data_IF_509619885324
#
_entry.id   IF_509619885324
#
_cell.length_a   1.000
_cell.length_b   1.000
_cell.length_c   1.000
_cell.angle_alpha   90.00
_cell.angle_beta   90.00
_cell.angle_gamma   90.00
#
_symmetry.space_group_name_H-M   'P 1'
#
loop_
_entity.id
_entity.type
_entity.pdbx_description
1 polymer ?
#
# COMPACT_ATOMS: atom_id res chain seq x y z
N UNK A 1 10.58 -15.45 -2.37
CA UNK A 1 9.61 -14.64 -3.20
C UNK A 1 9.65 -13.15 -2.77
N UNK A 2 10.30 -12.00 -3.29
CA UNK A 2 9.38 -10.43 -2.70
C UNK A 2 8.26 -10.56 -2.48
N UNK A 3 8.13 -9.56 -1.64
CA UNK A 3 6.54 -9.02 -1.25
C UNK A 3 6.22 -7.87 -1.94
N UNK A 4 4.85 -7.90 -3.39
CA UNK A 4 4.95 -6.70 -4.23
C UNK A 4 4.47 -5.48 -3.50
N UNK A 5 5.01 -4.85 -3.83
CA UNK A 5 4.70 -3.60 -2.88
C UNK A 5 3.22 -2.95 -3.01
N UNK A 6 2.57 -2.03 -2.06
CA UNK A 6 1.69 -1.28 -2.79
C UNK A 6 2.20 -1.07 -3.99
N UNK A 7 0.70 -0.47 -4.43
CA UNK A 7 0.92 1.21 -5.90
C UNK A 7 1.60 1.74 -5.30
N UNK A 8 0.79 3.02 -4.23
CA UNK A 8 1.10 3.98 -3.60
C UNK A 8 2.92 4.08 -3.51
N UNK A 9 3.68 3.11 -2.90
CA UNK A 9 4.72 2.51 -2.49
C UNK A 9 5.81 2.43 -4.08
N UNK A 10 5.27 1.72 -5.16
CA UNK A 10 6.02 1.75 -5.83
C UNK A 10 5.97 3.38 -7.05
N UNK A 11 4.59 4.38 -6.80
CA UNK A 11 4.67 5.09 -7.34
C UNK A 11 5.86 6.30 -6.39
N UNK A 12 5.73 6.20 -5.34
CA UNK A 12 6.51 6.53 -4.29
C UNK A 12 8.51 6.40 -5.19
N UNK A 13 8.72 5.33 -5.06
CA UNK A 13 10.07 4.89 -5.57
C UNK A 13 9.88 5.80 -7.23
N UNK A 14 9.58 5.59 -8.06
CA UNK A 14 9.64 6.54 -9.43
C UNK A 14 9.76 7.66 -8.93
N UNK A 15 9.32 8.28 -8.44
CA UNK A 15 9.32 9.52 -8.12
C UNK A 15 10.74 10.21 -7.68
N UNK A 16 11.15 9.24 -6.50
CA UNK A 16 12.22 9.67 -5.84
C UNK A 16 13.34 9.40 -6.96
N UNK A 17 13.46 8.63 -7.57
CA UNK A 17 14.36 8.20 -8.72
C UNK A 17 14.53 9.36 -9.56
N UNK A 18 13.31 10.08 -9.89
CA UNK A 18 12.86 11.41 -10.84
C UNK A 18 13.52 12.23 -10.71
N UNK A 19 12.92 12.36 -8.95
CA UNK A 19 14.05 13.80 -8.70
C UNK A 19 15.38 13.43 -8.39
N UNK A 20 15.85 12.71 -8.34
CA UNK A 20 17.02 12.47 -7.49
C UNK A 20 18.35 12.51 -9.09
N UNK A 21 17.44 12.50 -10.25
CA UNK A 21 18.09 12.34 -11.65
C UNK A 21 17.85 13.65 -11.85
N UNK A 22 16.70 14.56 -11.83
CA UNK A 22 16.60 16.16 -12.12
C UNK A 22 17.47 16.86 -11.23
N UNK A 23 17.90 16.35 -9.81
CA UNK A 23 18.39 17.33 -8.76
C UNK A 23 20.09 16.82 -8.92
N UNK A 24 20.48 16.30 -9.94
CA UNK A 24 21.86 15.28 -10.39
C UNK A 24 22.94 16.96 -9.58
N UNK A 25 22.96 18.00 -9.91
CA UNK A 25 23.93 19.44 -9.67
C UNK A 25 23.60 19.06 -7.96
N UNK A 26 22.81 19.12 -7.44
CA UNK A 26 22.47 19.20 -6.33
C UNK A 26 22.93 17.88 -5.05
N UNK A 27 23.10 17.14 -5.58
CA UNK A 27 23.45 16.09 -4.91
C UNK A 27 25.13 15.87 -5.49
N UNK A 28 25.77 16.60 -6.42
CA UNK A 28 27.15 16.51 -6.58
C UNK A 28 27.76 17.63 -6.05
N UNK A 29 27.00 18.59 -5.28
CA UNK A 29 27.53 19.49 -3.79
C UNK A 29 27.79 19.30 -2.63
N UNK A 30 25.93 18.43 -2.53
CA UNK A 30 25.98 18.54 -1.33
C UNK A 30 26.26 16.59 -1.02
N UNK A 31 27.07 16.19 -1.33
CA UNK A 31 27.44 14.59 -0.73
C UNK A 31 28.88 15.08 -0.55
N UNK A 32 29.51 15.77 -1.34
CA UNK A 32 31.27 16.16 -1.04
C UNK A 32 31.09 16.80 -0.28
N UNK A 33 30.56 18.09 0.13
CA UNK A 33 29.93 18.98 1.45
C UNK A 33 29.99 18.41 2.44
N UNK A 34 29.12 17.06 2.64
CA UNK A 34 29.09 16.58 3.71
C UNK A 34 30.11 15.66 4.18
N UNK A 35 30.79 14.79 3.26
CA UNK A 35 31.72 14.47 3.39
C UNK A 35 33.22 15.23 4.03
N UNK A 36 33.00 16.52 3.38
CA UNK A 36 34.44 17.39 4.03
C UNK A 36 33.68 17.29 5.25
N UNK A 37 32.87 17.87 5.73
CA UNK A 37 31.91 17.56 6.98
C UNK A 37 32.14 16.67 7.81
N UNK A 38 31.90 15.45 7.45
CA UNK A 38 32.63 14.29 8.57
C UNK A 38 33.72 14.24 8.67
N UNK A 39 34.69 14.49 7.65
CA UNK A 39 36.19 14.21 7.98
C UNK A 39 36.52 15.96 8.92
N UNK A 40 36.26 17.04 8.55
CA UNK A 40 36.54 17.92 9.71
C UNK A 40 35.61 17.53 11.40
N UNK A 41 34.72 16.94 11.10
CA UNK A 41 34.58 16.26 12.40
C UNK A 41 35.08 15.17 13.05
N UNK A 42 35.44 14.37 12.30
CA UNK A 42 36.41 13.23 12.72
C UNK A 42 37.74 13.79 13.23
N UNK A 43 38.50 15.09 12.37
CA UNK A 43 39.62 15.76 12.99
C UNK A 43 39.49 16.23 14.02
N UNK A 44 38.70 16.70 14.51
CA UNK A 44 38.41 17.51 15.42
C UNK A 44 38.50 16.39 17.06
N UNK A 45 37.66 15.07 16.78
CA UNK A 45 37.66 14.33 17.31
C UNK A 45 38.55 13.89 17.81
N UNK A 46 38.93 13.08 16.80
CA UNK A 46 40.72 12.55 16.99
C UNK A 46 41.45 13.70 17.89
N UNK A 47 41.22 15.08 17.25
CA UNK A 47 42.64 15.74 18.64
C UNK A 47 41.92 16.05 19.56
N UNK A 48 40.72 16.03 20.34
CA UNK A 48 40.06 16.13 21.44
C UNK A 48 40.02 14.69 22.41
N UNK A 49 39.56 13.60 21.71
CA UNK A 49 39.11 12.69 22.39
C UNK A 49 40.34 11.95 22.23
N UNK A 50 40.66 11.13 23.85
CA UNK A 50 41.54 10.00 23.90
C UNK A 50 41.37 8.74 24.21
N UNK A 51 41.47 7.48 23.91
CA UNK A 51 41.37 6.17 24.33
C UNK A 51 40.13 5.75 23.81
N UNK A 52 39.37 4.70 24.20
CA UNK A 52 38.23 4.02 23.29
C UNK A 52 37.28 5.03 23.42
N UNK A 53 36.96 6.00 24.35
CA UNK A 53 35.98 7.35 23.40
C UNK A 53 36.32 7.52 22.14
N UNK A 54 37.37 7.83 22.14
CA UNK A 54 37.40 8.14 20.32
C UNK A 54 37.21 7.66 19.35
N UNK A 55 37.35 6.32 19.45
CA UNK A 55 36.56 5.58 18.69
C UNK A 55 35.06 5.41 18.61
N UNK A 56 34.55 5.21 19.57
CA UNK A 56 32.97 5.74 20.00
C UNK A 56 32.71 7.02 18.75
N UNK A 57 33.29 7.80 19.77
CA UNK A 57 32.59 9.35 18.88
C UNK A 57 32.62 9.63 17.33
N UNK A 58 34.22 8.98 16.70
CA UNK A 58 34.20 8.99 15.44
C UNK A 58 33.02 8.14 14.75
N UNK A 59 32.85 7.22 15.64
CA UNK A 59 31.68 6.40 14.83
C UNK A 59 30.29 6.67 14.95
N UNK A 60 30.04 7.21 15.86
CA UNK A 60 28.77 8.55 16.30
C UNK A 60 28.46 9.39 15.39
N UNK A 61 29.72 10.04 15.00
CA UNK A 61 29.91 11.30 14.19
C UNK A 61 29.44 10.89 12.66
N UNK A 62 30.07 9.82 12.25
CA UNK A 62 29.66 9.04 10.81
C UNK A 62 28.26 8.51 10.88
N UNK A 63 27.85 8.02 11.62
CA UNK A 63 26.75 7.34 11.78
C UNK A 63 25.25 8.56 11.62
N UNK A 64 25.85 9.58 12.51
CA UNK A 64 24.95 11.02 12.69
C UNK A 64 25.30 11.78 11.27
N UNK A 65 26.06 11.73 10.65
CA UNK A 65 26.27 12.41 9.10
C UNK A 65 25.60 11.65 7.98
N UNK A 66 25.39 10.78 8.21
CA UNK A 66 24.75 9.85 7.31
C UNK A 66 23.27 9.91 7.15
N UNK A 67 22.98 9.57 8.33
CA UNK A 67 21.41 9.74 8.67
C UNK A 67 20.66 11.40 8.91
N UNK A 68 21.55 12.37 9.12
CA UNK A 68 21.68 13.68 8.51
C UNK A 68 20.98 13.67 7.20
N UNK A 69 22.24 13.51 6.38
CA UNK A 69 22.01 13.72 4.91
C UNK A 69 20.53 12.97 4.11
N UNK A 70 20.74 11.67 4.59
CA UNK A 70 19.73 11.05 4.35
C UNK A 70 18.74 11.48 4.76
N UNK A 71 18.35 12.32 5.59
CA UNK A 71 16.62 12.86 6.06
C UNK A 71 16.63 14.28 5.51
N UNK A 72 18.26 14.79 5.27
CA UNK A 72 18.14 16.46 4.40
C UNK A 72 17.31 16.13 2.84
N UNK A 73 18.09 14.96 2.40
CA UNK A 73 17.66 14.48 0.92
C UNK A 73 15.80 14.06 0.93
N UNK A 74 15.47 13.05 1.88
CA UNK A 74 14.25 12.59 1.71
C UNK A 74 13.20 14.03 2.33
N UNK A 75 13.43 14.75 3.05
CA UNK A 75 12.86 16.22 3.34
C UNK A 75 12.75 17.25 2.03
N UNK A 76 13.76 17.38 1.53
CA UNK A 76 13.92 17.92 0.46
C UNK A 76 12.97 17.36 -0.77
N UNK A 77 13.16 16.21 -0.84
CA UNK A 77 12.13 15.33 -1.85
C UNK A 77 10.71 15.55 -1.75
N UNK A 78 10.21 15.43 -0.03
CA UNK A 78 9.02 15.31 0.39
C UNK A 78 8.63 17.05 -0.17
N UNK A 79 9.01 18.08 0.12
CA UNK A 79 9.00 19.59 0.01
C UNK A 79 9.09 19.62 -1.44
N UNK A 80 9.41 19.68 -2.01
CA UNK A 80 9.21 19.23 -3.77
C UNK A 80 8.15 18.93 -4.43
N UNK A 81 7.72 17.82 -4.25
CA UNK A 81 6.79 16.75 -4.50
C UNK A 81 5.63 16.47 -3.27
N UNK A 82 4.61 17.58 -3.68
CA UNK A 82 3.25 17.20 -3.21
C UNK A 82 2.46 15.82 -3.35
N UNK A 83 2.49 15.57 -4.77
CA UNK A 83 2.20 13.95 -5.14
C UNK A 83 3.00 13.09 -4.13
N UNK A 84 4.07 13.11 -3.61
CA UNK A 84 5.05 12.60 -3.06
C UNK A 84 4.32 12.13 -1.92
N UNK A 85 4.12 13.06 -1.40
CA UNK A 85 3.60 12.63 0.23
C UNK A 85 2.32 12.53 -0.01
N UNK A 86 1.52 12.71 -0.93
CA UNK A 86 -0.41 12.28 -1.16
C UNK A 86 0.23 10.42 -1.59
N UNK A 87 0.89 10.08 -2.02
CA UNK A 87 1.54 8.75 -1.90
C UNK A 87 1.99 8.49 -0.87
N UNK A 88 2.94 9.06 0.06
CA UNK A 88 3.03 8.65 1.74
C UNK A 88 2.03 8.61 2.35
N UNK A 89 0.94 9.33 2.37
CA UNK A 89 0.30 8.99 3.36
C UNK A 89 -0.81 7.76 2.49
N UNK A 90 -1.12 7.67 1.35
CA UNK A 90 -1.89 6.68 0.69
C UNK A 90 -0.88 5.63 1.25
N UNK A 91 0.06 5.06 1.29
CA UNK A 91 1.13 3.62 1.77
C UNK A 91 1.31 3.76 2.89
N UNK A 92 1.06 4.66 3.89
CA UNK A 92 0.51 4.42 4.97
C UNK A 92 -0.96 4.11 5.91
N UNK A 93 -2.16 4.13 4.86
CA UNK A 93 -3.40 4.20 5.06
C UNK A 93 -2.97 2.78 4.62
N UNK A 94 -2.93 2.15 3.44
CA UNK A 94 -2.18 0.67 2.86
C UNK A 94 -1.57 -0.38 3.54
N UNK A 95 -0.86 0.12 4.61
CA UNK A 95 0.04 -0.53 5.69
C UNK A 95 -0.82 -0.76 6.72
N UNK A 96 -1.40 0.04 7.41
CA UNK A 96 -2.00 0.90 8.52
C UNK A 96 -3.33 -0.76 8.43
N UNK A 97 -4.19 -0.44 7.33
CA UNK A 97 -4.99 -1.67 6.69
C UNK A 97 -4.54 -2.25 6.84
N UNK A 98 -3.58 -2.94 6.62
CA UNK A 98 -2.90 -4.53 6.45
C UNK A 98 -2.36 -4.79 7.61
N UNK A 99 -2.04 -4.07 8.99
CA UNK A 99 -1.80 -4.57 9.73
C UNK A 99 -3.01 -4.92 10.90
N UNK A 100 -4.03 -4.12 10.76
CA UNK A 100 -5.48 -4.51 11.03
C UNK A 100 -5.99 -5.67 10.71
N UNK A 101 -5.82 -6.17 9.47
CA UNK A 101 -6.37 -7.24 8.09
C UNK A 101 -5.28 -8.42 9.08
N UNK A 102 -4.07 -8.25 9.39
CA UNK A 102 -3.19 -9.19 10.51
C UNK A 102 -3.43 -9.70 11.78
N UNK A 103 -4.18 -8.76 12.35
CA UNK A 103 -4.73 -8.82 13.47
C UNK A 103 -6.43 -9.55 13.08
N UNK A 104 -6.78 -8.84 12.68
CA UNK A 104 -7.93 -9.59 12.15
C UNK A 104 -8.17 -11.34 12.12
N UNK A 105 -7.37 -11.35 11.49
CA UNK A 105 -6.79 -12.77 11.13
C UNK A 105 -6.74 -13.30 12.36
N UNK A 106 -5.24 -13.17 13.14
CA UNK A 106 -5.47 -13.75 14.80
C UNK A 106 -6.64 -14.00 15.36
N UNK A 107 -7.56 -13.08 15.83
CA UNK A 107 -8.70 -13.12 15.96
C UNK A 107 -9.58 -13.82 14.97
N UNK A 108 -9.36 -14.45 13.99
CA UNK A 108 -10.18 -15.28 13.48
C UNK A 108 -11.47 -14.73 12.76
N UNK A 109 -11.17 -13.42 12.38
CA UNK A 109 -12.70 -12.88 11.91
C UNK A 109 -12.43 -13.13 10.01
N UNK A 110 -11.26 -12.96 9.84
CA UNK A 110 -10.86 -13.60 8.50
C UNK A 110 -9.79 -14.52 8.25
N UNK A 111 -10.38 -15.18 6.82
CA UNK A 111 -9.66 -16.27 6.14
C UNK A 111 -8.30 -15.44 5.73
N UNK A 112 -8.26 -14.85 4.90
CA UNK A 112 -6.65 -14.22 4.18
C UNK A 112 -7.58 -13.24 3.75
N UNK A 113 -6.61 -12.52 3.12
CA UNK A 113 -6.78 -11.49 1.89
C UNK A 113 -5.50 -11.40 1.10
N UNK A 114 -5.91 -10.65 -0.60
CA UNK A 114 -4.47 -10.36 -1.32
C UNK A 114 -4.91 -8.67 -0.89
N UNK A 115 -3.26 -8.64 -1.29
CA UNK A 115 -3.06 -7.02 -1.28
C UNK A 115 -2.98 -6.76 -2.41
N UNK A 116 -2.99 -5.35 -3.10
CA UNK A 116 -2.71 -4.78 -4.55
C UNK A 116 -3.17 -5.27 -5.65
N UNK A 117 -4.02 -5.81 -5.77
CA UNK A 117 -5.33 -6.58 -7.05
C UNK A 117 -4.92 -5.50 -8.36
N UNK A 118 -3.89 -5.47 -9.30
CA UNK A 118 -3.63 -4.87 -10.57
C UNK A 118 -4.79 -5.35 -11.29
N UNK A 119 -5.49 -4.28 -11.92
CA UNK A 119 -6.74 -4.81 -12.93
C UNK A 119 -6.28 -3.91 -14.27
N UNK A 120 -7.41 -4.37 -15.32
CA UNK A 120 -6.86 -3.18 -16.78
C UNK A 120 -7.24 -1.75 -15.81
N UNK A 121 -8.47 -1.70 -15.59
CA UNK A 121 -9.10 -0.64 -14.99
C UNK A 121 -9.01 -0.19 -13.66
N UNK A 122 -8.03 -0.24 -13.16
CA UNK A 122 -7.47 0.10 -11.76
C UNK A 122 -7.34 -1.01 -10.48
N UNK A 123 -7.17 -0.42 -9.67
CA UNK A 123 -6.45 -1.17 -8.55
C UNK A 123 -7.77 -1.70 -6.92
N UNK A 124 -7.18 -2.94 -6.46
CA UNK A 124 -8.01 -3.08 -5.52
C UNK A 124 -7.17 -3.62 -4.28
N UNK A 125 -6.81 -2.46 -3.29
CA UNK A 125 -6.24 -2.08 -2.28
C UNK A 125 -5.99 -3.48 -1.76
N UNK A 126 -7.35 -3.93 -1.06
CA UNK A 126 -7.58 -4.92 -0.48
C UNK A 126 -8.41 -6.04 -0.39
N UNK A 127 -8.44 -7.34 -1.26
CA UNK A 127 -9.59 -8.05 -1.31
C UNK A 127 -9.34 -9.37 0.22
N UNK A 128 -10.67 -8.91 0.99
CA UNK A 128 -10.44 -9.67 2.28
C UNK A 128 -11.31 -11.36 2.25
N UNK A 129 -11.07 -12.49 2.13
CA UNK A 129 -11.82 -13.48 2.28
C UNK A 129 -12.49 -13.57 4.29
N UNK A 130 -13.50 -12.61 4.35
CA UNK A 130 -13.94 -12.98 6.00
C UNK A 130 -14.52 -14.39 5.99
N UNK A 131 -14.76 -14.68 7.34
CA UNK A 131 -15.68 -16.24 8.17
C UNK A 131 -16.90 -15.87 7.90
N UNK A 132 -17.52 -15.24 8.30
CA UNK A 132 -19.36 -14.65 8.08
C UNK A 132 -19.60 -13.67 6.89
N UNK A 133 -18.90 -13.34 6.27
CA UNK A 133 -19.79 -11.98 5.75
C UNK A 133 -19.12 -11.92 3.98
N UNK A 134 -18.98 -13.29 3.66
CA UNK A 134 -18.29 -13.53 1.94
C UNK A 134 -16.99 -12.70 2.17
N UNK A 135 -17.20 -12.07 0.74
CA UNK A 135 -15.66 -11.44 0.40
C UNK A 135 -16.33 -9.67 0.45
N UNK A 136 -15.14 -8.70 0.99
CA UNK A 136 -15.08 -7.42 0.96
C UNK A 136 -13.99 -7.01 0.37
N UNK A 137 -13.93 -6.02 -0.37
CA UNK A 137 -12.90 -5.04 -1.47
C UNK A 137 -12.69 -3.93 -0.13
N UNK A 138 -12.19 -3.26 0.41
CA UNK A 138 -11.63 -2.27 1.56
C UNK A 138 -10.83 -1.64 0.30
N UNK A 139 -10.86 -0.56 0.09
CA UNK A 139 -10.55 0.79 -0.06
C UNK A 139 -9.95 2.06 1.10
N UNK A 140 -8.47 1.60 0.81
CA UNK A 140 -7.82 2.45 2.36
C UNK A 140 -7.53 4.15 1.84
N UNK A 141 -8.27 4.94 2.56
CA UNK A 141 -7.88 6.43 2.20
C UNK A 141 -7.18 6.81 3.53
N UNK A 142 -6.47 7.33 3.56
CA UNK A 142 -5.59 8.38 4.49
C UNK A 142 -6.60 9.79 4.11
N UNK A 143 -6.97 10.36 5.12
CA UNK A 143 -7.69 11.87 4.62
C UNK A 143 -7.76 12.62 6.32
N UNK A 144 -7.14 13.87 6.46
CA UNK A 144 -7.70 14.64 7.61
C UNK A 144 -8.93 15.15 7.74
N UNK A 145 -9.72 15.70 6.48
CA UNK A 145 -10.92 16.14 6.90
C UNK A 145 -11.34 15.42 5.13
N UNK A 146 -12.91 15.10 5.48
CA UNK A 146 -13.57 14.44 4.57
C UNK A 146 -15.17 15.28 3.94
N UNK A 147 -14.82 15.55 3.01
CA UNK A 147 -16.40 16.49 2.47
C UNK A 147 -17.50 15.68 2.05
N UNK A 148 -18.41 16.16 1.34
CA UNK A 148 -19.64 15.27 1.12
C UNK A 148 -19.57 14.65 -0.11
N UNK A 149 -18.36 16.13 -1.07
CA UNK A 149 -17.68 15.42 -2.44
C UNK A 149 -16.98 14.54 -2.08
N UNK A 150 -16.30 14.51 -1.23
CA UNK A 150 -14.95 13.17 -0.79
C UNK A 150 -15.49 11.90 -0.69
N UNK A 151 -16.96 12.14 0.41
CA UNK A 151 -17.85 10.78 0.27
C UNK A 151 -18.41 10.22 -0.96
N UNK A 152 -18.62 11.11 -1.72
CA UNK A 152 -19.53 10.21 -3.12
C UNK A 152 -18.35 9.79 -3.60
N UNK A 153 -17.40 10.54 -3.90
CA UNK A 153 -16.25 9.61 -5.01
C UNK A 153 -15.96 8.72 -4.39
N UNK A 154 -15.37 8.26 -3.03
CA UNK A 154 -14.80 7.24 -2.48
C UNK A 154 -15.83 6.15 -2.88
N UNK A 155 -17.42 6.38 -2.71
CA UNK A 155 -18.55 5.85 -2.23
C UNK A 155 -17.82 5.10 -4.07
N UNK A 156 -18.17 5.69 -4.60
CA UNK A 156 -18.37 5.48 -6.17
C UNK A 156 -16.87 4.77 -6.59
N UNK A 157 -15.67 5.05 -6.19
CA UNK A 157 -14.79 4.08 -6.37
C UNK A 157 -14.38 2.99 -5.68
N UNK A 158 -14.99 2.44 -4.37
CA UNK A 158 -15.27 1.54 -3.69
C UNK A 158 -16.23 0.50 -4.08
N UNK A 159 -17.14 0.73 -4.44
CA UNK A 159 -18.36 0.18 -5.42
C UNK A 159 -17.68 -0.55 -6.77
N UNK A 160 -17.39 0.67 -7.67
CA UNK A 160 -16.40 0.32 -8.85
C UNK A 160 -15.20 -0.83 -8.89
N UNK A 161 -14.67 -0.84 -7.31
CA UNK A 161 -13.53 -1.89 -7.14
C UNK A 161 -14.35 -3.23 -6.80
N UNK A 162 -15.44 -3.15 -5.59
CA UNK A 162 -16.06 -4.01 -5.65
C UNK A 162 -16.46 -4.86 -6.80
N UNK A 163 -17.56 -4.60 -7.95
CA UNK A 163 -18.02 -4.83 -8.95
C UNK A 163 -16.98 -5.60 -9.17
N UNK A 164 -15.35 -4.73 -9.51
CA UNK A 164 -14.25 -5.44 -10.39
C UNK A 164 -14.11 -6.58 -9.93
N UNK A 165 -14.05 -6.83 -8.22
CA UNK A 165 -13.31 -7.80 -7.55
C UNK A 165 -14.66 -8.87 -7.76
N UNK A 166 -16.09 -9.01 -8.05
CA UNK A 166 -16.84 -9.69 -7.76
C UNK A 166 -16.66 -10.67 -9.29
N UNK A 167 -16.42 -9.91 -10.07
CA UNK A 167 -15.91 -10.37 -11.48
C UNK A 167 -14.89 -11.04 -11.69
N UNK A 168 -13.77 -11.03 -11.04
CA UNK A 168 -12.62 -11.38 -10.72
C UNK A 168 -12.75 -12.79 -10.35
N UNK A 169 -13.62 -12.50 -8.81
CA UNK A 169 -13.80 -13.74 -7.75
C UNK A 169 -14.42 -14.98 -8.96
N UNK A 170 -15.87 -14.47 -9.42
CA UNK A 170 -16.26 -15.24 -10.50
C UNK A 170 -15.40 -15.83 -11.69
N UNK A 171 -15.05 -14.74 -12.32
CA UNK A 171 -13.69 -16.22 -12.94
C UNK A 171 -13.48 -16.85 -12.67
N UNK A 172 -12.29 -16.33 -11.80
CA UNK A 172 -11.19 -17.52 -10.82
C UNK A 172 -11.67 -18.77 -10.60
N UNK A 173 -13.26 -18.46 -10.28
CA UNK A 173 -13.62 -19.83 -9.85
C UNK A 173 -14.66 -20.61 -10.74
N UNK A 174 -14.88 -19.55 -11.96
CA UNK A 174 -15.51 -20.34 -13.26
C UNK A 174 -14.31 -21.22 -14.36
N UNK A 175 -13.23 -20.56 -13.72
CA UNK A 175 -12.62 -20.41 -15.11
C UNK A 175 -11.94 -22.53 -15.34
N UNK A 176 -12.08 -23.67 -14.41
CA UNK A 176 -11.56 -24.71 -14.41
C UNK A 176 -13.09 -25.86 -14.52
N UNK A 177 -13.95 -25.08 -14.49
CA UNK A 177 -15.48 -25.94 -14.39
C UNK A 177 -15.89 -26.00 -15.87
N UNK A 178 -16.91 -27.25 -15.85
CA UNK A 178 -17.34 -27.48 -17.51
C UNK A 178 -19.04 -26.01 -17.41
N UNK A 179 -19.26 -25.99 -18.26
CA UNK A 179 -20.33 -25.65 -18.56
C UNK A 179 -21.40 -25.38 -17.72
N UNK A 180 -22.13 -26.67 -17.08
CA UNK A 180 -23.22 -27.28 -16.32
C UNK A 180 -23.13 -26.57 -14.94
N UNK A 181 -21.72 -27.10 -14.79
CA UNK A 181 -21.16 -26.56 -13.28
C UNK A 181 -21.33 -25.10 -13.43
N UNK A 182 -20.97 -24.43 -14.14
CA UNK A 182 -20.75 -22.89 -14.05
C UNK A 182 -22.34 -22.06 -13.86
N UNK A 183 -23.50 -22.85 -14.55
CA UNK A 183 -24.15 -22.28 -14.48
C UNK A 183 -25.20 -22.37 -13.26
N UNK A 184 -24.41 -23.12 -12.03
CA UNK A 184 -24.55 -23.27 -11.21
C UNK A 184 -24.19 -22.64 -9.98
N UNK A 185 -22.89 -22.01 -10.09
CA UNK A 185 -22.46 -21.06 -9.27
C UNK A 185 -23.30 -20.11 -9.38
N UNK A 186 -23.41 -19.38 -7.95
CA UNK A 186 -24.27 -18.35 -8.05
C UNK A 186 -23.43 -16.93 -8.26
N UNK A 187 -24.09 -16.05 -8.41
CA UNK A 187 -23.38 -14.80 -8.30
C UNK A 187 -22.32 -13.85 -6.96
N UNK A 188 -21.42 -14.03 -7.15
CA UNK A 188 -20.33 -13.77 -6.21
C UNK A 188 -21.16 -12.12 -5.73
N UNK A 189 -21.12 -12.25 -4.82
CA UNK A 189 -21.48 -10.80 -3.81
C UNK A 189 -19.92 -10.49 -3.10
N UNK A 190 -19.45 -9.07 -3.62
CA UNK A 190 -18.20 -8.10 -2.58
C UNK A 190 -18.72 -7.42 -1.91
N UNK A 191 -18.89 -7.08 -0.71
CA UNK A 191 -19.52 -5.85 -0.13
C UNK A 191 -18.12 -4.68 0.01
N UNK A 192 -18.20 -3.59 -0.67
CA UNK A 192 -17.72 -2.66 -0.87
C UNK A 192 -17.52 -1.66 0.56
N UNK A 193 -15.73 -1.42 0.66
CA UNK A 193 -15.88 -0.40 2.55
C UNK A 193 -14.80 0.47 1.75
N UNK A 194 -14.65 1.57 2.61
CA UNK A 194 -14.10 2.47 2.68
C UNK A 194 -13.29 2.50 4.46
N UNK A 195 -11.99 2.38 4.30
CA UNK A 195 -11.72 2.23 5.55
C UNK A 195 -10.40 3.95 5.79
N UNK A 196 -10.57 4.38 6.80
CA UNK A 196 -10.14 5.80 6.83
C UNK A 196 -9.49 6.06 8.17
N UNK A 197 -8.17 6.31 7.70
CA UNK A 197 -7.18 6.58 8.14
C UNK A 197 -6.61 8.28 8.22
N UNK A 198 -5.93 8.45 9.42
CA UNK A 198 -5.25 10.38 9.69
C UNK A 198 -6.57 10.92 10.83
N UNK A 199 -6.86 12.06 10.57
CA UNK A 199 -7.45 13.16 11.66
C UNK A 199 -8.59 12.28 11.24
N UNK A 200 -9.26 12.44 9.93
CA UNK A 200 -10.54 12.16 9.56
C UNK A 200 -11.02 10.48 10.08
N UNK A 201 -10.60 9.83 10.53
CA UNK A 201 -10.87 8.25 11.22
C UNK A 201 -11.83 8.85 12.61
N UNK A 202 -11.40 9.72 12.93
CA UNK A 202 -12.22 10.06 14.53
C UNK A 202 -13.28 10.56 14.34
N UNK A 203 -14.01 11.40 13.15
CA UNK A 203 -14.89 12.04 12.49
C UNK A 203 -15.96 10.55 12.38
N UNK A 204 -15.44 9.55 11.68
CA UNK A 204 -16.61 8.86 11.29
C UNK A 204 -17.67 8.16 12.04
N UNK A 205 -18.40 8.39 12.29
CA UNK A 205 -19.53 7.51 13.22
C UNK A 205 -19.47 5.89 12.68
N UNK A 206 -19.86 5.52 13.87
CA UNK A 206 -19.77 3.76 14.58
C UNK A 206 -19.71 3.13 13.26
N UNK A 207 -21.27 3.29 12.37
CA UNK A 207 -21.92 2.52 11.87
C UNK A 207 -22.41 4.21 10.67
N UNK A 208 -21.50 4.15 9.90
CA UNK A 208 -21.97 4.66 8.91
C UNK A 208 -21.57 4.07 7.44
N UNK A 209 -22.61 4.53 6.31
CA UNK A 209 -22.67 3.77 5.30
C UNK A 209 -23.90 4.50 4.34
N UNK A 210 -22.60 4.85 3.31
CA UNK A 210 -23.47 5.51 2.23
C UNK A 210 -24.11 4.81 0.69
N UNK A 211 -24.79 4.42 0.33
CA UNK A 211 -25.32 3.55 -0.84
C UNK A 211 -24.56 2.81 -0.76
N UNK A 212 -24.72 1.92 0.17
CA UNK A 212 -24.23 0.54 0.46
C UNK A 212 -22.45 0.28 0.65
N UNK A 213 -21.85 1.48 0.96
CA UNK A 213 -20.70 1.61 0.91
C UNK A 213 -20.39 1.49 2.71
N UNK A 214 -19.93 0.81 3.51
CA UNK A 214 -19.23 1.09 4.95
C UNK A 214 -18.47 1.91 4.73
N UNK A 215 -18.52 3.14 5.78
CA UNK A 215 -17.11 4.12 5.93
C UNK A 215 -16.74 3.32 7.18
N UNK A 216 -15.41 3.10 7.51
CA UNK A 216 -15.19 2.79 9.04
C UNK A 216 -13.83 3.60 9.57
N UNK A 217 -13.84 3.58 10.77
CA UNK A 217 -12.63 4.22 10.98
C UNK A 217 -11.45 2.93 11.47
N UNK A 218 -10.26 3.16 10.62
CA UNK A 218 -9.03 1.93 10.75
C UNK A 218 -9.15 1.39 11.72
N UNK A 219 -9.23 2.16 13.04
CA UNK A 219 -9.13 1.63 14.01
C UNK A 219 -9.89 0.99 14.89
N UNK A 220 -11.28 0.90 13.89
CA UNK A 220 -12.28 0.35 14.12
C UNK A 220 -12.47 -1.30 13.27
N UNK A 221 -11.22 -1.16 12.24
CA UNK A 221 -11.87 -2.19 11.15
C UNK A 221 -12.04 -3.81 11.37
N UNK A 222 -11.27 -3.91 12.73
CA UNK A 222 -12.11 -5.60 13.85
C UNK A 222 -13.10 -5.47 14.19
N UNK A 223 -13.59 -4.20 14.63
CA UNK A 223 -14.81 -4.60 15.74
C UNK A 223 -15.97 -4.13 14.90
N UNK A 224 -15.70 -3.51 13.65
CA UNK A 224 -16.83 -3.60 12.17
C UNK A 224 -16.38 -5.35 11.41
N UNK A 225 -15.99 -5.57 10.95
CA UNK A 225 -15.23 -7.02 10.52
C UNK A 225 -15.91 -8.45 11.64
N UNK A 226 -15.89 -7.94 12.86
CA UNK A 226 -16.63 -8.72 13.82
C UNK A 226 -18.09 -8.68 13.93
N UNK A 227 -18.95 -7.36 13.99
CA UNK A 227 -20.23 -7.25 13.72
C UNK A 227 -20.43 -7.73 12.15
N UNK A 228 -20.33 -7.93 11.21
CA UNK A 228 -20.20 -8.15 10.04
C UNK A 228 -21.65 -9.44 9.95
N UNK A 229 -22.25 -9.50 9.50
CA UNK A 229 -23.46 -10.76 9.16
C UNK A 229 -23.18 -10.85 7.39
N UNK A 230 -23.47 -12.33 7.21
CA UNK A 230 -24.10 -12.85 5.69
C UNK A 230 -23.32 -14.50 5.31
N UNK A 231 -22.89 -14.03 4.36
CA UNK A 231 -22.93 -15.86 3.73
C UNK A 231 -21.50 -16.29 4.04
N UNK A 232 -21.44 -17.14 5.32
CA UNK A 232 -19.98 -17.74 5.57
C UNK A 232 -19.40 -18.98 4.61
N UNK A 233 -18.35 -18.41 4.63
CA UNK A 233 -17.19 -19.17 3.71
C UNK A 233 -16.69 -20.08 5.01
N UNK A 234 -16.89 -21.30 3.79
CA UNK A 234 -15.68 -22.41 4.28
C UNK A 234 -14.56 -22.34 4.08
N UNK A 235 -13.64 -23.37 4.83
CA UNK A 235 -12.35 -23.17 4.95
C UNK A 235 -11.50 -23.26 3.59
N UNK A 236 -12.62 -24.47 3.19
CA UNK A 236 -11.61 -25.07 1.75
C UNK A 236 -12.05 -24.04 0.61
N UNK A 237 -13.01 -23.57 0.37
CA UNK A 237 -13.75 -22.64 -0.36
C UNK A 237 -12.90 -20.90 -0.32
N UNK A 238 -12.50 -20.65 0.86
CA UNK A 238 -11.45 -19.54 1.18
C UNK A 238 -10.33 -19.72 1.22
N UNK A 239 -9.49 -20.92 1.30
CA UNK A 239 -7.81 -21.14 0.69
C UNK A 239 -7.96 -21.58 -0.53
N UNK A 240 -9.00 -21.73 -1.28
CA UNK A 240 -8.82 -22.10 -2.66
C UNK A 240 -8.73 -20.74 -3.52
N UNK A 241 -9.64 -20.09 -3.38
CA UNK A 241 -9.87 -18.60 -3.73
C UNK A 241 -8.67 -17.89 -3.29
N UNK A 242 -8.10 -17.74 -1.74
CA UNK A 242 -6.95 -16.89 -1.95
C UNK A 242 -5.50 -17.46 -2.62
N UNK A 243 -5.59 -18.62 -3.18
CA UNK A 243 -4.72 -19.14 -3.82
C UNK A 243 -4.66 -18.80 -5.26
N UNK A 244 -6.09 -18.63 -5.95
CA UNK A 244 -6.05 -18.14 -7.21
C UNK A 244 -6.11 -16.45 -7.49
N UNK A 245 -6.39 -15.85 -6.56
CA UNK A 245 -6.48 -14.42 -6.62
C UNK A 245 -4.75 -14.33 -6.58
N UNK A 246 -4.12 -14.96 -5.36
CA UNK A 246 -2.55 -14.45 -4.96
C UNK A 246 -1.69 -14.79 -6.54
N UNK A 247 -2.28 -15.80 -7.36
CA UNK A 247 -1.70 -16.33 -8.81
C UNK A 247 -1.95 -15.33 -9.77
N UNK A 248 -3.31 -15.11 -9.62
CA UNK A 248 -3.86 -13.82 -10.45
C UNK A 248 -3.12 -12.38 -10.57
N UNK A 249 -2.94 -11.97 -8.97
CA UNK A 249 -2.18 -11.17 -8.85
C UNK A 249 -0.77 -11.20 -8.96
N UNK A 250 0.12 -12.36 -8.68
CA UNK A 250 1.50 -12.55 -8.83
C UNK A 250 1.94 -12.55 -10.73
N UNK A 251 0.67 -12.81 -11.77
CA UNK A 251 1.13 -12.93 -12.85
C UNK A 251 0.81 -11.91 -13.64
N UNK A 252 -0.07 -10.48 -12.76
CA UNK A 252 -0.54 -9.24 -13.51
C UNK A 252 0.87 -9.07 -13.21
N UNK A 253 1.28 -8.65 -12.22
CA UNK A 253 2.50 -8.26 -11.77
C UNK A 253 3.68 -8.24 -12.75
N UNK A 254 3.61 -9.35 -12.87
CA UNK A 254 4.89 -9.78 -13.64
C UNK A 254 4.95 -9.52 -15.38
N UNK A 255 3.95 -9.46 -15.47
CA UNK A 255 3.23 -8.93 -16.85
C UNK A 255 3.48 -7.60 -17.16
N UNK A 256 2.90 -6.81 -15.85
CA UNK A 256 2.58 -5.33 -16.19
C UNK A 256 4.41 -4.85 -15.83
N UNK A 257 5.47 -5.20 -15.09
CA UNK A 257 6.53 -4.87 -14.77
C UNK A 257 7.39 -5.03 -16.16
N UNK A 258 7.60 -6.56 -16.96
CA UNK A 258 7.82 -6.51 -18.19
C UNK A 258 7.41 -5.77 -19.26
N UNK A 259 6.06 -4.95 -19.23
CA UNK A 259 5.76 -3.74 -20.08
C UNK A 259 7.00 -2.62 -19.44
N UNK A 260 6.69 -2.38 -18.50
CA UNK A 260 7.34 -1.21 -17.99
C UNK A 260 8.91 -1.30 -18.22
N UNK A 261 9.54 -2.59 -18.52
CA UNK A 261 11.13 -2.71 -18.74
C UNK A 261 10.90 -2.48 -20.21
N UNK A 262 10.42 -2.48 -21.40
CA UNK A 262 10.18 -2.70 -22.55
C UNK A 262 10.26 -1.05 -22.90
N UNK A 263 9.36 -0.63 -22.17
CA UNK A 263 8.79 0.76 -22.59
C UNK A 263 10.25 1.51 -21.93
N UNK A 264 10.70 1.13 -20.94
CA UNK A 264 12.02 2.07 -20.72
C UNK A 264 13.19 2.05 -21.50
N UNK A 265 13.45 0.22 -22.54
CA UNK A 265 14.04 0.10 -23.26
C UNK A 265 13.86 1.05 -24.61
N UNK A 266 12.93 1.12 -24.50
CA UNK A 266 12.53 1.44 -25.98
C UNK A 266 12.83 3.14 -25.91
N UNK A 267 12.70 3.65 -24.74
CA UNK A 267 12.67 5.32 -24.82
C UNK A 267 14.30 5.94 -24.64
N UNK A 268 15.32 4.22 -24.74
CA UNK A 268 16.71 4.85 -24.40
C UNK A 268 17.22 4.76 -26.03
N UNK A 269 16.69 3.83 -26.83
CA UNK A 269 17.05 3.31 -28.06
C UNK A 269 16.59 4.34 -29.32
N UNK A 270 15.86 5.94 -28.95
CA UNK A 270 15.54 6.50 -29.72
C UNK A 270 16.31 8.07 -29.18
N UNK A 271 16.87 7.64 -28.34
CA UNK A 271 17.96 9.18 -27.89
C UNK A 271 19.37 8.96 -28.73
#
# INVERSE_FOLDING_TARGET
MGDIKPFSRRQLGRRRRAWLARNRTLIAVAVPAALLLAAVLTLAVALVANGEMRWYLIGLTHAGTVAAVLHLFNTAFLAHDREAVLHVRGAWGEDNTRNELASAKRRRLVWNWVDSITLQSGDIDHLVVTRKAGLVAIDSKWRNSVTADDISSMTASARTAANRAAALAQTLLTADRSATHRAKIRAITVTPMVVLWGTAQHKVPEAFERDGVAFVSGRRLNDHLRGMDGHPVDRRAARDLYRRLKRYRDEAWKTSKAREEARFAGDMGSS
#
